data_IF_011602299873
#
_entry.id   IF_011602299873
#
_cell.length_a   1.000
_cell.length_b   1.000
_cell.length_c   1.000
_cell.angle_alpha   90.00
_cell.angle_beta   90.00
_cell.angle_gamma   90.00
#
_symmetry.space_group_name_H-M   'P 1'
#
loop_
_entity.id
_entity.type
_entity.pdbx_description
1 polymer ?
#
# COMPACT_ATOMS: atom_id res chain seq x y z
N UNK A 1 6.86 24.41 -3.43
CA UNK A 1 5.33 23.99 -3.79
C UNK A 1 5.71 22.44 -3.51
N UNK A 2 5.01 22.04 -2.62
CA UNK A 2 4.72 20.12 -3.21
C UNK A 2 3.78 19.66 -4.02
N UNK A 3 4.37 19.13 -4.98
CA UNK A 3 3.66 18.81 -6.19
C UNK A 3 2.82 17.94 -5.49
N UNK A 4 0.97 17.56 -5.92
CA UNK A 4 0.19 16.51 -6.02
C UNK A 4 0.76 15.40 -6.50
N UNK A 5 1.06 14.30 -5.19
CA UNK A 5 1.51 13.02 -5.65
C UNK A 5 2.80 12.78 -5.95
N UNK A 6 4.22 14.18 -5.93
CA UNK A 6 5.22 14.98 -7.19
C UNK A 6 6.00 13.40 -6.18
N UNK A 7 6.12 12.39 -5.45
CA UNK A 7 7.39 11.94 -4.83
C UNK A 7 6.55 10.20 -5.71
N UNK A 8 5.07 10.10 -5.75
CA UNK A 8 4.68 8.86 -7.16
C UNK A 8 5.15 9.17 -8.27
N UNK A 9 4.43 9.61 -8.93
CA UNK A 9 5.02 10.47 -10.17
C UNK A 9 6.14 10.30 -10.88
N UNK A 10 7.13 11.04 -9.52
CA UNK A 10 8.75 10.97 -10.19
C UNK A 10 9.50 8.92 -10.08
N UNK A 11 8.45 7.84 -9.63
CA UNK A 11 8.62 6.85 -9.59
C UNK A 11 8.27 5.91 -11.14
N UNK A 12 8.80 5.56 -12.13
CA UNK A 12 8.97 4.68 -12.76
C UNK A 12 8.08 3.46 -12.67
N UNK A 13 9.00 2.89 -11.26
CA UNK A 13 8.52 1.75 -10.83
C UNK A 13 8.73 1.45 -9.25
N UNK A 14 7.57 2.15 -8.95
CA UNK A 14 7.80 1.92 -6.74
C UNK A 14 7.75 0.23 -6.72
N UNK A 15 7.01 -0.64 -7.36
CA UNK A 15 6.64 -2.01 -7.21
C UNK A 15 4.90 -2.11 -6.14
N UNK A 16 5.15 -2.29 -4.79
CA UNK A 16 4.04 -1.99 -3.84
C UNK A 16 4.11 -0.69 -3.58
N UNK A 17 3.13 0.34 -2.95
CA UNK A 17 3.03 1.54 -2.87
C UNK A 17 1.93 1.74 -1.53
N UNK A 18 2.16 2.26 -0.37
CA UNK A 18 1.66 2.62 0.61
C UNK A 18 1.16 4.44 0.86
N UNK A 19 0.00 4.93 1.06
CA UNK A 19 -0.41 6.05 1.02
C UNK A 19 -0.89 6.52 1.90
N UNK A 20 -0.98 7.43 3.48
CA UNK A 20 -1.39 7.55 4.64
C UNK A 20 -2.34 8.52 4.80
N UNK A 21 -3.21 9.15 5.35
CA UNK A 21 -2.67 10.68 5.22
C UNK A 21 -4.22 10.85 5.51
N UNK A 22 -4.60 12.06 5.41
CA UNK A 22 -6.09 12.55 5.31
C UNK A 22 -6.18 13.76 4.23
N UNK A 23 -7.49 13.98 3.73
CA UNK A 23 -8.36 14.71 2.94
C UNK A 23 -8.35 16.56 3.60
N UNK A 24 -8.20 17.30 2.45
CA UNK A 24 -8.34 18.65 2.80
C UNK A 24 -9.33 18.91 3.59
N UNK A 25 -10.69 18.28 3.21
CA UNK A 25 -11.80 18.12 4.61
C UNK A 25 -11.15 17.42 5.85
N UNK A 26 -12.19 18.41 7.03
CA UNK A 26 -12.07 17.80 8.20
C UNK A 26 -12.23 16.17 8.50
N UNK A 27 -11.68 15.41 9.23
CA UNK A 27 -11.97 14.47 9.68
C UNK A 27 -11.84 12.91 8.81
N UNK A 28 -11.28 13.37 7.95
CA UNK A 28 -11.40 12.26 6.69
C UNK A 28 -9.97 11.17 6.53
N UNK A 29 -10.10 10.37 6.91
CA UNK A 29 -8.45 9.42 6.66
C UNK A 29 -8.82 8.64 5.13
N UNK A 30 -7.43 9.65 4.54
CA UNK A 30 -7.01 8.71 2.86
C UNK A 30 -5.86 7.43 3.52
N UNK A 31 -6.13 6.03 2.86
CA UNK A 31 -5.75 5.28 2.85
C UNK A 31 -5.52 4.91 1.26
N UNK A 32 -4.15 4.50 0.66
CA UNK A 32 -4.12 4.35 -0.61
C UNK A 32 -3.17 3.05 -1.34
N UNK A 33 -3.41 1.83 -1.71
CA UNK A 33 -2.54 0.79 -1.84
C UNK A 33 -2.17 0.76 -3.46
N UNK A 34 -1.35 0.37 -3.36
CA UNK A 34 -1.23 -0.06 -5.06
C UNK A 34 -0.19 -0.96 -5.38
N UNK A 35 -0.59 -1.84 -6.29
CA UNK A 35 0.20 -2.90 -7.12
C UNK A 35 0.79 -2.45 -8.51
N UNK A 36 2.38 -2.60 -9.11
CA UNK A 36 2.48 -2.43 -10.04
C UNK A 36 3.43 -3.70 -10.08
N UNK A 37 3.35 -4.13 -11.35
CA UNK A 37 4.58 -5.24 -12.06
C UNK A 37 5.47 -5.66 -13.43
N UNK A 38 6.38 -5.85 -13.41
CA UNK A 38 7.13 -6.23 -14.13
C UNK A 38 7.39 -7.28 -15.29
N UNK A 39 6.87 -8.38 -14.31
CA UNK A 39 6.23 -9.93 -15.14
C UNK A 39 5.40 -9.88 -15.04
N UNK A 40 4.77 -11.16 -16.30
CA UNK A 40 3.57 -11.84 -16.05
C UNK A 40 3.02 -12.05 -15.40
N UNK A 41 3.65 -12.74 -14.58
CA UNK A 41 3.12 -12.93 -13.20
C UNK A 41 2.67 -12.12 -11.72
N UNK A 42 3.62 -10.87 -11.95
CA UNK A 42 3.08 -9.59 -11.18
C UNK A 42 2.20 -8.90 -11.64
N UNK A 43 1.67 -9.03 -13.41
CA UNK A 43 0.63 -8.36 -14.15
C UNK A 43 -0.60 -8.99 -13.75
N UNK A 44 -0.57 -10.59 -13.48
CA UNK A 44 -1.45 -10.63 -13.85
C UNK A 44 -2.57 -11.37 -12.17
N UNK A 45 -2.55 -9.99 -11.33
CA UNK A 45 -3.14 -9.52 -10.32
C UNK A 45 -4.43 -8.79 -10.41
N UNK A 46 -5.54 -8.92 -9.50
CA UNK A 46 -6.04 -7.55 -9.17
C UNK A 46 -6.68 -7.34 -7.62
N UNK A 47 -7.38 -6.58 -7.20
CA UNK A 47 -8.16 -6.23 -5.73
C UNK A 47 -9.28 -6.41 -6.02
N UNK A 48 -10.13 -7.24 -5.08
CA UNK A 48 -11.34 -7.59 -5.17
C UNK A 48 -11.58 -6.67 -3.44
N UNK A 49 -12.37 -5.98 -3.46
CA UNK A 49 -13.59 -5.81 -1.90
C UNK A 49 -14.22 -7.23 -1.95
N UNK A 50 -13.98 -7.55 -0.50
CA UNK A 50 -14.52 -8.35 0.33
C UNK A 50 -14.86 -8.22 1.64
N UNK A 51 -16.26 -7.98 2.05
CA UNK A 51 -16.38 -7.55 3.81
C UNK A 51 -15.98 -5.99 3.93
N UNK A 52 -14.77 -6.01 4.83
CA UNK A 52 -14.38 -4.91 5.29
C UNK A 52 -12.87 -5.76 5.22
N UNK A 53 -12.21 -5.61 3.67
CA UNK A 53 -11.05 -6.36 3.37
C UNK A 53 -11.12 -6.05 1.96
N UNK A 54 -10.02 -5.54 1.29
CA UNK A 54 -9.75 -5.92 0.20
C UNK A 54 -8.37 -6.48 -0.07
N UNK A 55 -8.81 -7.59 -1.01
CA UNK A 55 -7.93 -8.92 -1.04
C UNK A 55 -6.96 -8.68 -2.54
N UNK A 56 -5.66 -8.97 -2.84
CA UNK A 56 -4.80 -9.18 -3.92
C UNK A 56 -5.15 -10.52 -4.07
N UNK A 57 -5.51 -10.72 -5.06
CA UNK A 57 -5.76 -12.66 -5.91
C UNK A 57 -5.10 -12.35 -7.35
N UNK A 58 -5.17 -13.16 -7.61
CA UNK A 58 -4.18 -13.56 -9.70
C UNK A 58 -5.69 -13.35 -10.10
N UNK A 59 -5.59 -13.05 -11.22
CA UNK A 59 -6.54 -12.96 -12.29
C UNK A 59 -6.71 -14.03 -13.07
N UNK A 60 -5.43 -15.25 -13.17
CA UNK A 60 -5.86 -16.72 -13.86
C UNK A 60 -5.04 -17.77 -13.00
N UNK A 61 -5.27 -18.78 -13.44
CA UNK A 61 -5.09 -19.91 -12.10
C UNK A 61 -3.34 -20.00 -12.62
N UNK A 62 -2.71 -19.99 -13.74
CA UNK A 62 -1.66 -20.50 -14.37
C UNK A 62 -0.72 -19.36 -13.31
N UNK A 63 -0.77 -18.44 -12.75
CA UNK A 63 -0.17 -17.06 -12.32
C UNK A 63 0.08 -18.28 -10.82
N UNK A 64 -0.61 -18.53 -10.02
CA UNK A 64 -1.00 -19.55 -9.32
C UNK A 64 0.15 -20.47 -9.37
N UNK A 65 0.45 -20.90 -10.12
CA UNK A 65 1.30 -22.40 -10.70
C UNK A 65 2.83 -22.45 -10.86
N UNK A 66 2.79 -20.72 -11.24
CA UNK A 66 4.23 -19.86 -11.87
C UNK A 66 4.85 -19.42 -10.32
N UNK A 67 4.38 -18.94 -9.00
CA UNK A 67 4.78 -18.64 -8.00
C UNK A 67 4.81 -19.05 -6.36
N UNK A 68 5.10 -18.60 -5.87
CA UNK A 68 4.66 -18.45 -4.40
C UNK A 68 3.62 -18.09 -4.07
N UNK A 69 2.39 -19.04 -3.94
CA UNK A 69 0.94 -18.31 -3.56
C UNK A 69 1.07 -17.07 -2.39
N UNK A 70 2.38 -17.51 -1.56
CA UNK A 70 2.29 -16.51 -0.22
C UNK A 70 2.27 -14.97 -0.76
N UNK A 71 2.84 -15.20 -1.97
CA UNK A 71 3.29 -13.42 -2.42
C UNK A 71 2.18 -12.88 -3.38
N UNK A 72 1.18 -14.09 -3.65
CA UNK A 72 0.51 -13.49 -4.62
C UNK A 72 -1.09 -13.71 -4.08
N UNK A 73 -1.24 -14.16 -3.09
CA UNK A 73 -2.91 -14.35 -2.39
C UNK A 73 -2.65 -13.66 -0.86
N UNK A 74 -3.16 -12.21 -0.67
CA UNK A 74 -3.21 -11.75 0.47
C UNK A 74 -3.98 -10.61 0.58
N UNK A 75 -4.71 -10.44 1.63
CA UNK A 75 -5.36 -9.47 2.21
C UNK A 75 -4.50 -8.11 2.28
N UNK A 76 -5.00 -7.27 1.59
CA UNK A 76 -3.45 -5.94 1.50
C UNK A 76 -4.74 -5.11 2.53
N UNK A 77 -5.80 -4.75 2.58
CA UNK A 77 -5.95 -3.58 3.71
C UNK A 77 -7.22 -4.51 4.61
N UNK A 78 -7.28 -4.39 5.92
CA UNK A 78 -8.32 -4.75 6.69
C UNK A 78 -8.94 -3.00 7.27
N UNK A 79 -10.07 -2.98 7.76
CA UNK A 79 -10.76 -2.24 7.78
C UNK A 79 -12.25 -1.94 9.00
N UNK A 80 -11.74 -3.41 10.34
CA UNK A 80 -13.12 -3.51 10.95
C UNK A 80 -12.53 -2.80 12.50
N UNK A 81 -11.24 -2.61 13.06
CA UNK A 81 -10.69 -2.33 14.46
C UNK A 81 -9.86 -1.41 14.46
N UNK A 82 -9.83 -0.58 13.07
CA UNK A 82 -8.45 0.09 12.91
C UNK A 82 -8.52 -0.34 11.13
N UNK A 83 -7.41 0.92 10.51
CA UNK A 83 -7.04 0.53 9.32
C UNK A 83 -5.86 -0.29 9.28
N UNK A 84 -6.01 -1.98 8.75
CA UNK A 84 -4.25 -2.61 8.70
C UNK A 84 -4.08 -2.36 6.90
N UNK A 85 -2.49 -1.99 6.75
CA UNK A 85 -2.43 -2.29 5.23
C UNK A 85 -1.12 -2.62 5.18
N UNK A 86 -0.68 -3.71 3.84
CA UNK A 86 0.45 -4.22 3.87
C UNK A 86 0.44 -4.54 2.55
N UNK A 87 1.77 -5.05 2.08
CA UNK A 87 2.17 -5.42 0.37
C UNK A 87 2.22 -7.54 0.27
N UNK A 88 1.94 -7.68 1.56
CA UNK A 88 1.94 -9.28 1.77
C UNK A 88 0.67 -10.24 3.49
N UNK A 89 1.00 -10.85 3.64
CA UNK A 89 0.58 -11.60 4.68
C UNK A 89 0.15 -11.39 6.22
N UNK A 90 1.79 -9.95 5.99
CA UNK A 90 1.77 -9.42 7.52
C UNK A 90 0.49 -8.34 7.83
N UNK A 91 -0.57 -8.32 6.99
CA UNK A 91 -1.71 -7.35 7.05
C UNK A 91 -2.81 -8.05 8.11
N UNK A 92 -2.24 -9.24 8.27
CA UNK A 92 -3.08 -10.54 9.33
C UNK A 92 -2.81 -10.07 10.71
N UNK A 93 -1.87 -9.94 11.03
CA UNK A 93 -1.28 -9.86 12.20
C UNK A 93 -1.43 -8.49 12.53
N UNK A 94 -0.80 -7.57 11.73
CA UNK A 94 -1.84 -6.04 11.77
C UNK A 94 -2.61 -5.83 11.96
N UNK A 95 -3.81 -6.19 11.71
CA UNK A 95 -5.54 -6.36 11.86
C UNK A 95 -5.56 -7.00 13.39
N UNK A 96 -5.21 -8.11 13.50
CA UNK A 96 -5.07 -8.79 15.14
C UNK A 96 -4.51 -8.07 15.95
N UNK A 97 -3.17 -7.50 15.89
CA UNK A 97 -3.05 -6.38 16.89
C UNK A 97 -3.28 -5.19 16.98
N UNK A 98 -4.43 -4.54 16.25
CA UNK A 98 -5.08 -3.43 16.42
C UNK A 98 -6.38 -3.82 17.03
N UNK A 99 -7.03 -5.21 16.89
CA UNK A 99 -8.08 -5.39 17.31
C UNK A 99 -7.75 -5.97 18.82
N UNK A 100 -6.33 -6.27 19.04
CA UNK A 100 -6.53 -6.92 20.80
C UNK A 100 -5.59 -5.82 21.51
N UNK A 101 -5.37 -4.46 20.80
CA UNK A 101 -5.14 -3.17 21.73
C UNK A 101 -6.42 -2.47 22.07
N UNK A 102 -6.72 -2.65 20.99
CA UNK A 102 -8.05 -1.43 21.12
C UNK A 102 -8.05 0.10 20.51
N UNK A 103 -8.94 0.73 20.86
CA UNK A 103 -9.10 2.00 19.84
C UNK A 103 -7.82 3.15 20.34
N UNK A 104 -7.39 3.24 21.35
CA UNK A 104 -5.75 3.80 21.70
C UNK A 104 -4.54 3.38 21.20
N UNK A 105 -4.37 2.01 21.07
CA UNK A 105 -3.08 1.69 20.66
C UNK A 105 -2.06 2.34 20.04
N UNK A 106 -1.07 2.37 20.44
CA UNK A 106 0.25 3.34 19.55
C UNK A 106 0.58 2.47 18.46
N UNK A 107 0.57 3.42 17.53
CA UNK A 107 0.80 3.04 16.07
C UNK A 107 2.18 2.15 16.00
N UNK A 108 3.37 2.53 16.55
CA UNK A 108 4.33 1.99 16.31
C UNK A 108 4.52 0.81 17.67
N UNK A 109 3.36 0.86 18.57
CA UNK A 109 3.46 -0.52 19.30
C UNK A 109 2.53 -1.95 18.55
N UNK A 110 1.55 -1.16 17.40
CA UNK A 110 0.82 -2.16 16.98
C UNK A 110 1.74 -2.59 15.69
N UNK A 111 2.88 -1.71 15.21
CA UNK A 111 3.70 -2.36 14.23
C UNK A 111 4.97 -3.98 14.42
N UNK A 112 4.88 -3.08 16.01
CA UNK A 112 5.94 -3.68 16.51
C UNK A 112 5.62 -5.23 17.08
N UNK A 113 4.60 -5.21 17.42
CA UNK A 113 3.86 -6.74 17.88
C UNK A 113 3.55 -7.25 16.46
N UNK A 114 3.04 -6.70 15.60
CA UNK A 114 2.15 -7.17 14.57
C UNK A 114 3.65 -7.98 13.73
N UNK A 115 4.67 -7.35 13.63
CA UNK A 115 5.58 -7.57 12.87
C UNK A 115 6.62 -8.05 13.58
N UNK A 116 6.84 -8.77 14.21
CA UNK A 116 7.83 -9.50 15.38
C UNK A 116 7.55 -10.85 14.22
N UNK A 117 8.74 -11.27 13.87
CA UNK A 117 9.19 -12.16 13.12
C UNK A 117 9.19 -12.42 11.20
N UNK A 118 8.61 -10.97 11.28
CA UNK A 118 8.33 -11.15 9.52
C UNK A 118 9.91 -10.10 9.20
N UNK A 119 10.21 -10.76 7.82
CA UNK A 119 11.34 -10.35 7.60
C UNK A 119 10.79 -9.77 5.98
N UNK A 120 12.21 -9.44 4.91
CA UNK A 120 11.85 -8.97 3.87
C UNK A 120 11.11 -10.34 3.14
N UNK A 121 10.26 -10.29 1.56
CA UNK A 121 10.19 -11.35 0.81
C UNK A 121 11.04 -12.11 0.28
N UNK A 122 11.33 -13.52 0.48
CA UNK A 122 12.14 -14.08 0.22
C UNK A 122 12.00 -14.52 -1.44
N UNK A 123 12.13 -13.81 -2.25
CA UNK A 123 12.09 -13.73 -3.95
C UNK A 123 13.77 -13.48 -4.26
N UNK A 124 14.94 -14.09 -4.17
CA UNK A 124 15.62 -13.86 -4.66
C UNK A 124 15.65 -13.27 -6.07
N UNK A 125 16.14 -12.43 -6.84
CA UNK A 125 17.11 -11.75 -6.31
C UNK A 125 17.02 -10.39 -5.94
N UNK A 126 15.41 -10.26 -6.00
CA UNK A 126 15.07 -8.64 -5.15
C UNK A 126 14.46 -8.74 -3.87
N UNK A 127 14.02 -9.45 -3.13
CA UNK A 127 14.61 -9.26 -1.68
C UNK A 127 13.38 -8.75 -1.71
N UNK A 128 12.48 -8.03 -1.76
CA UNK A 128 11.47 -7.24 -1.85
C UNK A 128 11.39 -7.06 -0.57
N UNK A 129 10.89 -5.14 0.04
CA UNK A 129 11.02 -4.84 1.21
C UNK A 129 9.29 -5.46 1.55
N UNK A 130 9.02 -5.44 2.82
CA UNK A 130 7.51 -5.60 3.41
C UNK A 130 7.13 -4.30 3.60
N UNK A 131 6.15 -3.65 3.55
CA UNK A 131 5.59 -2.37 3.36
C UNK A 131 4.00 -2.51 4.73
N UNK A 132 4.36 -2.02 5.34
CA UNK A 132 3.26 -2.04 6.27
C UNK A 132 2.47 -0.61 6.84
N UNK A 133 1.21 -0.42 6.79
CA UNK A 133 0.93 0.66 7.87
C UNK A 133 -0.38 0.25 8.68
N UNK A 134 -0.51 1.36 9.46
CA UNK A 134 -1.92 0.89 10.32
C UNK A 134 -2.26 2.59 10.49
N UNK A 135 -3.72 2.56 10.50
CA UNK A 135 -4.29 4.12 11.03
C UNK A 135 -5.56 3.42 12.06
N UNK A 136 -5.40 4.55 13.53
CA UNK A 136 -6.25 4.08 14.27
C UNK A 136 -6.87 4.94 14.56
N UNK A 137 -8.44 4.67 14.91
CA UNK A 137 -9.76 5.22 15.51
C UNK A 137 -9.25 6.73 16.42
N UNK A 138 -9.56 7.93 15.92
CA UNK A 138 -9.13 9.00 16.22
C UNK A 138 -7.45 9.40 15.01
N UNK A 139 -7.22 9.01 14.53
CA UNK A 139 -6.52 9.39 13.37
C UNK A 139 -4.94 9.66 13.70
N UNK A 140 -4.81 8.34 14.27
CA UNK A 140 -3.07 8.07 14.72
C UNK A 140 -2.84 7.15 13.88
N UNK A 141 -1.55 6.88 12.71
CA UNK A 141 -1.08 6.11 11.64
C UNK A 141 0.12 6.03 12.26
N UNK A 142 0.62 4.82 11.61
CA UNK A 142 1.99 4.41 11.43
C UNK A 142 2.24 3.81 10.04
N UNK A 143 3.43 4.00 9.56
CA UNK A 143 4.04 3.08 8.44
C UNK A 143 5.67 2.01 8.81
N UNK A 144 5.56 1.07 8.36
CA UNK A 144 6.84 0.65 8.41
C UNK A 144 7.32 -0.10 7.59
N UNK A 145 8.42 -0.02 7.47
CA UNK A 145 9.66 -0.79 5.81
C UNK A 145 10.25 -1.92 6.77
N UNK A 146 10.42 -2.83 6.22
CA UNK A 146 11.32 -4.26 6.56
C UNK A 146 12.40 -5.18 5.39
N UNK A 147 13.53 -4.31 4.98
CA UNK A 147 14.27 -4.30 3.98
C UNK A 147 15.88 -5.08 4.10
N UNK A 148 15.88 -5.93 3.18
CA UNK A 148 16.86 -6.49 3.60
C UNK A 148 18.22 -5.37 3.79
N UNK A 149 19.20 -5.90 4.47
CA UNK A 149 20.77 -5.02 5.09
C UNK A 149 21.56 -5.13 4.18
N UNK A 150 22.94 -4.62 4.26
CA UNK A 150 24.35 -4.66 3.98
C UNK A 150 24.59 -6.45 3.91
N UNK A 151 24.36 -6.85 5.25
CA UNK A 151 24.97 -8.19 5.52
C UNK A 151 23.59 -9.23 5.53
N UNK A 152 22.51 -8.94 4.11
CA UNK A 152 21.87 -9.44 4.48
C UNK A 152 20.57 -9.67 5.77
N UNK A 153 20.77 -9.53 6.86
CA UNK A 153 20.09 -9.13 8.31
C UNK A 153 19.04 -8.04 7.98
N UNK A 154 17.72 -8.45 8.30
CA UNK A 154 16.79 -7.59 7.65
C UNK A 154 16.69 -5.86 8.71
N UNK A 155 16.41 -4.67 8.26
CA UNK A 155 16.46 -3.65 8.69
C UNK A 155 15.31 -3.11 9.08
N UNK A 156 14.47 -2.41 9.81
CA UNK A 156 13.43 -2.47 10.31
C UNK A 156 12.90 -0.53 10.85
N UNK A 157 12.38 -0.37 10.33
CA UNK A 157 12.05 1.43 10.46
C UNK A 157 10.30 1.28 10.51
N UNK A 158 10.05 2.54 11.45
CA UNK A 158 9.05 2.19 11.60
C UNK A 158 8.78 3.93 12.28
N UNK A 159 7.46 4.86 11.53
CA UNK A 159 7.57 6.04 11.67
C UNK A 159 5.26 6.07 12.26
N UNK A 160 5.29 6.97 12.85
CA UNK A 160 4.13 7.38 13.20
C UNK A 160 4.12 9.17 13.52
N UNK A 161 2.68 9.38 13.02
CA UNK A 161 2.16 10.36 13.31
C UNK A 161 0.64 11.02 13.04
N UNK A 162 -0.37 12.08 13.99
CA UNK A 162 -1.22 12.29 13.81
C UNK A 162 -1.30 12.67 11.99
N UNK A 163 -2.56 12.20 11.80
CA UNK A 163 -3.19 12.54 10.11
C UNK A 163 -3.66 14.04 10.33
N UNK A 164 -3.14 14.92 9.33
CA UNK A 164 -3.09 16.21 8.99
C UNK A 164 -3.77 16.82 7.63
N UNK A 165 -5.20 17.17 7.77
CA UNK A 165 -5.76 17.97 6.93
C UNK A 165 -4.79 18.19 5.59
N UNK A 166 -4.94 17.18 4.01
CA UNK A 166 -4.23 17.94 2.91
C UNK A 166 -2.86 16.94 2.48
N UNK A 167 -2.71 16.73 3.88
CA UNK A 167 -1.05 15.87 4.03
C UNK A 167 -1.62 14.12 3.87
N UNK A 168 -0.34 13.72 3.34
CA UNK A 168 -0.18 11.98 3.26
C UNK A 168 1.53 11.84 3.55
N UNK A 169 1.58 10.38 3.71
CA UNK A 169 2.47 10.20 3.52
C UNK A 169 3.06 8.73 3.20
N UNK A 170 3.84 8.73 2.31
CA UNK A 170 3.77 7.58 0.80
C UNK A 170 5.42 6.44 1.25
N UNK A 171 4.95 5.03 1.11
CA UNK A 171 5.63 4.48 1.47
C UNK A 171 5.78 3.16 0.07
N UNK A 172 7.00 3.29 -0.21
CA UNK A 172 7.22 2.25 -1.49
C UNK A 172 7.73 0.99 -1.08
N UNK A 173 7.73 -0.04 -1.88
CA UNK A 173 8.59 -1.53 -1.96
C UNK A 173 10.16 -0.92 -2.58
N UNK A 174 10.07 -0.12 -3.64
CA UNK A 174 11.34 0.05 -4.65
C UNK A 174 11.70 1.40 -4.65
N UNK A 175 12.83 2.29 -4.69
CA UNK A 175 13.20 4.04 -5.16
C UNK A 175 12.47 4.36 -6.16
N UNK A 176 12.14 3.50 -7.16
CA UNK A 176 10.98 4.03 -8.22
C UNK A 176 11.55 4.25 -9.67
N UNK A 177 13.22 3.52 -9.69
CA UNK A 177 13.64 3.53 -10.99
C UNK A 177 13.88 2.12 -11.36
N UNK A 178 14.04 1.80 -12.57
CA UNK A 178 14.62 0.36 -13.41
C UNK A 178 15.70 0.02 -13.00
N UNK A 179 16.21 -0.99 -11.97
CA UNK A 179 17.42 -1.71 -11.87
C UNK A 179 17.45 -3.39 -11.56
N UNK A 180 17.96 -4.04 -12.08
CA UNK A 180 18.87 -5.36 -11.78
C UNK A 180 19.25 -5.79 -11.19
N UNK A 181 19.24 -6.41 -9.17
CA UNK A 181 18.03 -6.02 -8.53
C UNK A 181 17.78 -4.72 -8.72
N UNK A 182 16.24 -5.06 -7.93
CA UNK A 182 15.29 -3.70 -8.20
C UNK A 182 15.56 -2.79 -6.52
N UNK A 183 16.40 -1.75 -6.54
CA UNK A 183 16.91 -1.07 -5.45
C UNK A 183 15.58 -0.82 -4.61
N UNK A 184 15.76 -1.48 -3.22
CA UNK A 184 14.98 -1.09 -2.08
C UNK A 184 14.66 0.62 -1.70
N UNK A 185 13.45 0.87 -1.43
CA UNK A 185 13.22 2.24 -0.61
C UNK A 185 13.83 2.43 0.71
N UNK A 186 14.76 3.47 0.64
CA UNK A 186 15.26 3.69 1.72
C UNK A 186 14.54 5.28 2.28
N UNK A 187 15.22 4.99 3.80
CA UNK A 187 14.43 6.97 4.99
C UNK A 187 13.19 6.19 5.07
N UNK A 188 12.95 7.67 5.52
CA UNK A 188 11.82 7.96 6.09
C UNK A 188 10.14 8.20 4.95
N UNK A 189 9.32 7.88 4.85
CA UNK A 189 8.30 8.07 4.08
C UNK A 189 7.67 9.67 3.61
N UNK A 190 7.90 9.68 2.27
CA UNK A 190 7.71 10.86 1.57
C UNK A 190 6.07 11.86 1.86
N UNK A 191 6.45 12.83 2.01
CA UNK A 191 5.43 13.59 1.89
C UNK A 191 4.63 13.82 1.04
N UNK A 192 3.23 13.86 0.88
CA UNK A 192 2.22 13.93 -0.63
C UNK A 192 1.39 15.14 -0.19
N UNK A 193 0.72 15.34 -0.74
CA UNK A 193 -0.48 16.58 -0.99
C UNK A 193 -1.39 15.91 -1.29
N UNK A 194 -2.80 15.88 -0.51
CA UNK A 194 -3.72 15.47 -0.42
C UNK A 194 -5.21 16.18 -0.79
N UNK A 195 -5.82 16.69 -1.81
CA UNK A 195 -6.40 17.80 -1.69
C UNK A 195 -8.12 17.35 -1.98
N UNK A 196 -8.06 15.64 -1.86
CA UNK A 196 -9.40 15.33 -2.41
C UNK A 196 -9.77 14.34 -0.95
N UNK A 197 -11.20 14.59 -0.75
CA UNK A 197 -11.94 13.63 0.90
C UNK A 197 -12.43 12.19 0.59
N UNK A 198 -12.42 12.00 -1.07
CA UNK A 198 -13.30 10.56 -1.68
C UNK A 198 -12.41 9.53 -2.10
N UNK A 199 -12.65 8.23 -2.18
CA UNK A 199 -11.71 7.34 -2.60
C UNK A 199 -11.35 7.47 -3.64
N UNK A 200 -12.58 7.84 -4.56
CA UNK A 200 -12.42 7.44 -5.94
C UNK A 200 -11.39 8.50 -6.54
N UNK A 201 -11.50 10.11 -6.15
CA UNK A 201 -11.14 10.89 -7.00
C UNK A 201 -9.62 10.70 -6.22
N UNK A 202 -9.19 10.42 -4.64
CA UNK A 202 -7.55 10.19 -4.92
C UNK A 202 -7.23 8.91 -5.71
N UNK A 203 -7.82 7.50 -5.66
CA UNK A 203 -7.56 6.21 -6.56
C UNK A 203 -7.35 7.28 -7.99
N UNK A 204 -8.19 7.35 -8.85
CA UNK A 204 -8.30 8.02 -10.06
C UNK A 204 -6.79 9.15 -10.20
N UNK A 205 -6.97 9.95 -9.19
CA UNK A 205 -5.65 10.88 -9.18
C UNK A 205 -4.14 9.84 -9.26
N UNK A 206 -3.78 9.25 -8.35
CA UNK A 206 -2.59 8.24 -8.29
C UNK A 206 -2.69 7.13 -9.16
N UNK A 207 -3.52 6.79 -10.28
CA UNK A 207 -3.24 5.71 -10.93
C UNK A 207 -3.37 6.72 -12.25
N UNK A 208 -3.58 7.71 -12.29
CA UNK A 208 -3.47 8.39 -13.59
C UNK A 208 -1.51 8.80 -13.23
N UNK A 209 -1.41 9.27 -12.65
CA UNK A 209 0.11 10.10 -11.67
C UNK A 209 0.92 8.63 -12.11
N UNK A 210 0.90 7.34 -11.87
CA UNK A 210 1.30 6.32 -12.36
C UNK A 210 1.61 5.54 -13.76
N UNK A 211 0.85 6.36 -14.62
CA UNK A 211 1.04 6.11 -16.41
C UNK A 211 2.23 6.55 -16.61
N UNK A 212 2.93 5.78 -17.48
CA UNK A 212 4.24 5.74 -18.34
C UNK A 212 4.37 7.71 -18.89
N UNK A 213 5.40 7.98 -19.02
CA UNK A 213 5.36 9.54 -19.33
C UNK A 213 5.33 9.27 -20.98
N UNK A 214 5.43 7.94 -21.95
CA UNK A 214 5.94 7.84 -22.89
C UNK A 214 5.05 6.27 -23.55
N UNK A 215 6.03 6.01 -24.66
CA UNK A 215 5.71 4.70 -25.69
C UNK A 215 6.55 3.26 -24.71
N UNK A 216 6.51 3.80 -23.28
CA UNK A 216 7.42 2.51 -22.26
C UNK A 216 6.58 1.57 -21.57
N UNK A 217 6.80 0.78 -21.14
CA UNK A 217 6.15 -0.56 -20.80
C UNK A 217 4.96 0.10 -19.32
N UNK A 218 3.61 0.16 -18.99
CA UNK A 218 2.66 0.16 -17.85
C UNK A 218 2.65 -0.74 -17.53
N UNK A 219 3.49 -0.09 -15.71
CA UNK A 219 3.46 -1.07 -15.12
C UNK A 219 2.38 -1.22 -13.86
N UNK A 220 1.61 -0.31 -14.25
CA UNK A 220 0.14 -0.05 -13.46
C UNK A 220 -0.61 -1.40 -13.84
N UNK A 221 -0.91 -2.16 -12.33
CA UNK A 221 -2.01 -3.58 -12.01
C UNK A 221 -3.44 -3.01 -11.07
N UNK A 222 -3.02 -2.78 -10.59
CA UNK A 222 -4.42 -1.93 -9.63
C UNK A 222 -3.87 -1.28 -8.41
N UNK A 223 -5.21 -0.46 -7.97
CA UNK A 223 -4.74 0.40 -6.93
C UNK A 223 -6.40 0.37 -6.14
N UNK A 224 -5.84 0.67 -5.18
CA UNK A 224 -7.54 0.55 -3.93
C UNK A 224 -7.59 2.22 -3.23
N UNK A 225 -8.41 2.85 -3.23
CA UNK A 225 -8.24 3.85 -1.99
C UNK A 225 -9.66 3.19 -1.61
N UNK A 226 -9.24 3.96 0.14
CA UNK A 226 -10.41 3.77 1.13
C UNK A 226 -10.53 5.53 1.71
N UNK A 227 -11.48 5.96 1.73
CA UNK A 227 -11.66 7.13 2.86
C UNK A 227 -12.70 6.86 3.57
N UNK A 228 -12.57 7.12 4.52
CA UNK A 228 -13.22 7.14 6.10
C UNK A 228 -13.37 8.14 7.21
N UNK A 229 -14.17 8.19 7.78
CA UNK A 229 -14.19 8.99 9.41
C UNK A 229 -12.94 8.95 10.40
N UNK A 230 -12.27 9.59 10.34
CA UNK A 230 -11.13 9.51 11.37
C UNK A 230 -11.81 8.49 12.99
N UNK A 231 -12.65 9.50 13.16
CA UNK A 231 -13.88 9.03 14.76
C UNK A 231 -14.23 7.36 14.29
N UNK A 232 -14.85 7.08 13.18
CA UNK A 232 -15.00 6.03 12.74
C UNK A 232 -14.71 5.16 11.41
N UNK A 233 -13.98 4.80 11.57
CA UNK A 233 -12.95 3.85 10.29
C UNK A 233 -13.90 2.83 9.72
N UNK A 234 -14.91 2.22 10.17
CA UNK A 234 -15.40 1.36 9.72
C UNK A 234 -16.51 1.46 8.61
N UNK A 235 -17.28 2.72 8.66
CA UNK A 235 -17.85 3.07 7.69
C UNK A 235 -16.83 4.12 6.74
N UNK A 236 -16.39 2.98 5.56
CA UNK A 236 -15.79 3.19 4.90
C UNK A 236 -15.72 3.48 3.50
N UNK A 237 -15.86 4.04 2.40
CA UNK A 237 -15.68 4.30 1.44
C UNK A 237 -14.81 3.79 0.41
N UNK A 238 -14.88 2.80 -0.38
CA UNK A 238 -13.47 2.45 -1.00
C UNK A 238 -13.89 1.86 -2.82
N UNK A 239 -12.63 2.58 -3.26
CA UNK A 239 -12.92 2.93 -4.69
C UNK A 239 -11.68 1.97 -5.34
N UNK A 240 -12.04 0.87 -6.33
CA UNK A 240 -10.70 -0.14 -7.17
C UNK A 240 -10.72 0.29 -8.02
N UNK A 241 -9.49 0.07 -9.12
CA UNK A 241 -9.15 0.24 -10.13
C UNK A 241 -8.46 -0.98 -10.54
N UNK A 242 -8.73 -1.85 -11.35
CA UNK A 242 -8.30 -2.93 -11.88
C UNK A 242 -7.98 -2.43 -13.42
N UNK A 243 -6.61 -2.55 -14.06
CA UNK A 243 -6.10 -1.91 -14.91
C UNK A 243 -6.86 -3.18 -16.52
N UNK A 244 -6.61 -4.32 -16.01
CA UNK A 244 -7.17 -5.32 -16.93
C UNK A 244 -8.94 -5.40 -17.21
N UNK A 245 -9.59 -4.63 -15.77
CA UNK A 245 -10.62 -4.74 -16.10
C UNK A 245 -11.26 -3.28 -17.00
N UNK A 246 -10.41 -2.52 -16.83
CA UNK A 246 -11.09 -0.92 -17.77
C UNK A 246 -11.06 -0.99 -19.34
N UNK A 247 -9.44 -2.35 -19.31
CA UNK A 247 -8.86 -1.92 -21.05
C UNK A 247 -10.19 -3.00 -21.44
N UNK A 248 -10.60 -4.33 -20.88
CA UNK A 248 -12.13 -5.34 -21.04
C UNK A 248 -12.85 -4.36 -21.73
N UNK A 249 -13.49 -3.19 -21.01
CA UNK A 249 -14.80 -2.15 -21.49
C UNK A 249 -14.55 -1.73 -22.88
N UNK A 250 -13.71 -1.52 -23.09
CA UNK A 250 -13.66 -1.01 -24.84
C UNK A 250 -13.07 -2.11 -26.11
N UNK A 251 -14.22 -2.96 -25.97
CA UNK A 251 -14.35 -4.37 -26.74
C UNK A 251 -16.06 -4.60 -27.04
#
# INVERSE_FOLDING_TARGET
MTELLGPLSSMAYPGRVIIIGAGSGFGKALIFYAITGRSPSSQARRLRLEDRSIWTEPTDVETLKQGKPELLVYRALAFDSGIAVSNGRQTEHIAAALKSRGRDADPLTVLAEALEGWEYEPDAPHFTPRISGCVQIGGRAGLSLIRMGGTGAPERSAFSWKLEPGFGRLLATYEGFEANPLPSFIGAPRDVVLPWNDAKSMAEAAFGSMAPAGPGQDYRVSVACLAADAGDLSDAEVHIINLRERSGRIG
#
